data_IF_678931911084
#
_entry.id   IF_678931911084
#
_cell.length_a   1.000
_cell.length_b   1.000
_cell.length_c   1.000
_cell.angle_alpha   90.00
_cell.angle_beta   90.00
_cell.angle_gamma   90.00
#
_symmetry.space_group_name_H-M   'P 1'
#
loop_
_entity.id
_entity.type
_entity.pdbx_description
1 polymer ?
#
# COMPACT_ATOMS: atom_id res chain seq x y z
N UNK A 1 11.90 -29.71 1.27
CA UNK A 1 11.88 -28.05 -0.06
C UNK A 1 10.59 -28.14 -0.49
N UNK A 2 9.99 -27.10 0.12
CA UNK A 2 8.99 -26.48 0.49
C UNK A 2 8.24 -25.84 -0.95
N UNK A 3 7.43 -26.89 -1.39
CA UNK A 3 7.09 -26.08 -2.81
C UNK A 3 6.36 -24.55 -1.92
N UNK A 4 6.89 -23.37 -3.12
CA UNK A 4 6.67 -22.30 -2.68
C UNK A 4 5.34 -22.14 -3.91
N UNK A 5 4.46 -22.16 -3.18
CA UNK A 5 2.97 -21.69 -4.40
C UNK A 5 2.97 -20.92 -4.72
N UNK A 6 3.28 -20.34 -5.40
CA UNK A 6 3.22 -18.77 -6.18
C UNK A 6 1.69 -18.52 -6.15
N UNK A 7 1.04 -17.20 -5.75
CA UNK A 7 -0.19 -16.83 -5.86
C UNK A 7 -1.17 -17.27 -7.02
N UNK A 8 -2.24 -17.08 -6.89
CA UNK A 8 -3.29 -17.18 -7.82
C UNK A 8 -2.77 -15.97 -8.86
N UNK A 9 -3.47 -16.31 -10.21
CA UNK A 9 -2.77 -15.14 -10.84
C UNK A 9 -3.65 -13.95 -10.75
N UNK A 10 -4.64 -13.94 -10.32
CA UNK A 10 -5.31 -12.74 -9.74
C UNK A 10 -4.89 -11.84 -8.69
N UNK A 11 -4.65 -12.41 -7.97
CA UNK A 11 -3.78 -11.97 -6.28
C UNK A 11 -2.40 -11.05 -6.88
N UNK A 12 -1.33 -12.64 -7.69
CA UNK A 12 0.10 -11.91 -8.23
C UNK A 12 -0.20 -10.77 -8.99
N UNK A 13 -1.49 -10.72 -9.86
CA UNK A 13 -1.53 -9.16 -10.55
C UNK A 13 -1.97 -8.12 -9.81
N UNK A 14 -2.74 -8.23 -8.84
CA UNK A 14 -2.73 -7.27 -7.89
C UNK A 14 -1.45 -6.61 -7.32
N UNK A 15 -1.10 -7.69 -6.77
CA UNK A 15 0.42 -7.63 -5.90
C UNK A 15 1.24 -6.68 -6.86
N UNK A 16 1.80 -7.05 -8.22
CA UNK A 16 1.83 -6.27 -8.93
C UNK A 16 1.38 -4.96 -9.58
N UNK A 17 0.31 -4.99 -9.83
CA UNK A 17 -0.04 -3.10 -9.63
C UNK A 17 0.74 -2.61 -8.58
N UNK A 18 0.19 -3.10 -7.37
CA UNK A 18 0.93 -2.87 -5.90
C UNK A 18 2.60 -1.99 -6.37
N UNK A 19 3.32 -3.24 -6.69
CA UNK A 19 4.74 -2.65 -7.25
C UNK A 19 4.47 -1.91 -7.76
N UNK A 20 4.20 -1.53 -8.86
CA UNK A 20 3.78 -0.57 -9.93
C UNK A 20 3.81 1.27 -9.28
N UNK A 21 2.65 1.01 -8.21
CA UNK A 21 2.07 2.34 -7.88
C UNK A 21 3.01 2.31 -6.66
N UNK A 22 3.62 1.64 -6.18
CA UNK A 22 4.68 2.26 -5.15
C UNK A 22 5.86 2.66 -5.61
N UNK A 23 6.70 2.32 -6.98
CA UNK A 23 7.81 2.41 -7.58
C UNK A 23 7.26 4.11 -8.23
N UNK A 24 5.90 4.32 -9.16
CA UNK A 24 5.62 5.78 -9.26
C UNK A 24 5.26 6.66 -8.25
N UNK A 25 4.65 6.24 -7.25
CA UNK A 25 4.66 6.99 -6.26
C UNK A 25 6.10 7.26 -5.51
N UNK A 26 6.97 6.62 -5.91
CA UNK A 26 8.54 6.89 -5.29
C UNK A 26 9.10 8.04 -6.09
N UNK A 27 9.12 7.71 -7.35
CA UNK A 27 9.17 8.62 -8.51
C UNK A 27 8.56 10.24 -8.25
N UNK A 28 6.95 10.06 -8.12
CA UNK A 28 6.62 11.16 -8.17
C UNK A 28 7.33 12.11 -6.44
N UNK A 29 7.40 11.24 -5.60
CA UNK A 29 7.84 11.76 -4.72
C UNK A 29 9.89 12.16 -4.50
N UNK A 30 10.48 11.48 -5.60
CA UNK A 30 12.03 11.79 -6.06
C UNK A 30 11.84 13.16 -6.50
N UNK A 31 11.38 13.34 -7.68
CA UNK A 31 10.52 14.54 -8.76
C UNK A 31 9.77 15.46 -8.10
N UNK A 32 9.41 15.81 -6.78
CA UNK A 32 8.70 16.37 -6.45
C UNK A 32 6.90 16.89 -7.17
N UNK A 33 7.03 15.79 -8.25
CA UNK A 33 5.45 15.49 -8.53
C UNK A 33 4.89 15.56 -7.49
N UNK A 34 3.70 16.64 -7.28
CA UNK A 34 2.58 16.95 -6.94
C UNK A 34 1.11 16.45 -6.98
N UNK A 35 1.18 15.04 -7.70
CA UNK A 35 -0.32 14.59 -7.75
C UNK A 35 -1.33 14.13 -6.97
N UNK A 36 -2.35 14.92 -6.62
CA UNK A 36 -3.52 13.52 -5.68
C UNK A 36 -3.55 12.24 -5.67
N UNK A 37 -3.09 11.40 -6.53
CA UNK A 37 -2.76 9.92 -6.56
C UNK A 37 -1.62 9.13 -6.34
N UNK A 38 -0.53 9.93 -6.61
CA UNK A 38 0.69 9.61 -6.42
C UNK A 38 1.72 9.91 -5.57
N UNK A 39 0.76 11.48 -4.55
CA UNK A 39 1.24 12.11 -3.45
C UNK A 39 0.29 12.20 -2.06
N UNK A 40 0.43 11.53 -1.59
CA UNK A 40 -0.43 11.80 0.16
C UNK A 40 -0.07 13.34 0.02
N UNK A 41 -1.03 13.69 1.04
CA UNK A 41 -0.82 15.35 1.28
C UNK A 41 -0.27 16.18 0.36
N UNK A 42 -0.71 16.14 -1.04
CA UNK A 42 -0.11 16.88 -2.21
C UNK A 42 0.24 18.45 -2.36
N UNK A 43 -1.02 18.92 -1.60
CA UNK A 43 -1.43 20.41 -1.33
C UNK A 43 -0.16 20.92 -0.41
N UNK A 44 0.03 20.24 1.12
CA UNK A 44 0.55 20.53 2.24
C UNK A 44 2.18 20.47 2.35
N UNK A 45 2.61 21.34 2.57
CA UNK A 45 3.94 22.08 2.87
C UNK A 45 4.90 21.02 3.11
N UNK A 46 5.71 20.76 2.55
CA UNK A 46 6.67 18.90 2.99
C UNK A 46 8.05 19.97 2.81
N UNK A 47 9.36 19.68 3.15
CA UNK A 47 11.02 19.45 2.80
C UNK A 47 11.35 18.81 1.72
N UNK A 48 11.84 19.12 1.02
CA UNK A 48 11.94 18.35 -0.41
C UNK A 48 13.25 17.19 -0.15
N UNK A 49 13.67 17.29 1.46
CA UNK A 49 14.70 15.93 2.15
C UNK A 49 13.95 14.71 2.61
N UNK A 50 12.63 15.32 2.60
CA UNK A 50 11.52 14.15 3.71
C UNK A 50 10.73 13.50 2.59
N UNK A 51 10.48 13.98 1.04
CA UNK A 51 10.16 13.64 -0.12
C UNK A 51 10.85 12.64 -0.40
N UNK A 52 12.40 13.12 -0.29
CA UNK A 52 13.57 12.07 -1.00
C UNK A 52 13.45 10.45 0.21
N UNK A 53 13.29 10.70 1.28
CA UNK A 53 13.41 9.86 2.21
C UNK A 53 11.77 8.97 2.05
N UNK A 54 10.47 9.49 1.63
CA UNK A 54 9.79 9.04 1.78
C UNK A 54 9.71 8.04 0.47
N UNK A 55 10.84 8.46 -0.87
CA UNK A 55 11.01 7.63 -2.12
C UNK A 55 11.78 6.46 -2.08
N UNK A 56 12.62 6.76 -0.88
CA UNK A 56 13.40 5.37 -0.89
C UNK A 56 13.10 4.44 -0.38
N UNK A 57 11.52 4.89 0.78
CA UNK A 57 10.81 3.80 1.79
C UNK A 57 10.21 3.25 0.75
N UNK A 58 9.36 3.66 -0.25
CA UNK A 58 8.51 3.05 -1.45
C UNK A 58 9.67 2.01 -2.09
N UNK A 59 10.28 2.16 -2.71
CA UNK A 59 11.36 1.02 -3.46
C UNK A 59 11.22 -0.66 -2.07
N UNK A 60 11.51 -0.04 -0.20
CA UNK A 60 11.25 -1.99 0.18
C UNK A 60 9.55 -1.73 0.32
N UNK A 61 8.50 -0.82 -0.22
CA UNK A 61 7.54 -1.37 0.04
C UNK A 61 7.07 -2.09 -1.69
N UNK A 62 7.71 -1.47 -2.91
CA UNK A 62 7.32 -2.30 -4.14
C UNK A 62 8.56 -3.53 -3.93
N UNK A 63 9.34 -3.66 -3.20
CA UNK A 63 10.25 -5.12 -3.08
C UNK A 63 9.51 -6.44 -2.27
N UNK A 64 8.91 -5.75 -1.22
CA UNK A 64 8.02 -6.67 -0.38
C UNK A 64 7.04 -6.94 -1.10
N UNK A 65 6.37 -6.24 -1.68
CA UNK A 65 4.88 -6.82 -2.79
C UNK A 65 5.44 -7.77 -3.94
N UNK A 66 6.77 -7.64 -4.62
CA UNK A 66 7.07 -7.81 -5.77
C UNK A 66 7.67 -9.53 -4.96
N UNK A 67 8.23 -9.73 -3.73
CA UNK A 67 8.14 -10.81 -3.46
C UNK A 67 6.93 -11.51 -2.79
N UNK A 68 5.76 -10.85 -2.40
CA UNK A 68 4.94 -11.54 -2.36
C UNK A 68 4.10 -12.00 -3.91
N UNK A 69 4.52 -11.45 -5.01
CA UNK A 69 3.51 -11.95 -5.59
C UNK A 69 4.67 -13.41 -6.26
N UNK A 70 5.33 -13.31 -6.00
CA UNK A 70 6.89 -14.60 -6.32
C UNK A 70 6.39 -15.86 -5.20
N UNK A 71 6.26 -15.57 -3.91
CA UNK A 71 6.09 -16.47 -2.46
C UNK A 71 4.74 -16.03 -1.84
N UNK A 72 4.18 -16.84 -2.06
CA UNK A 72 2.46 -16.77 -1.13
C UNK A 72 2.76 -16.80 0.43
N UNK A 73 4.22 -17.37 0.44
CA UNK A 73 4.50 -17.22 2.40
C UNK A 73 4.86 -15.94 2.57
N UNK A 74 4.88 -14.99 1.88
CA UNK A 74 5.35 -13.50 1.93
C UNK A 74 4.28 -12.64 2.03
N UNK A 75 2.97 -13.30 1.37
CA UNK A 75 1.78 -12.41 1.38
C UNK A 75 1.25 -11.61 2.64
N UNK A 76 1.21 -12.40 3.73
CA UNK A 76 0.72 -12.04 5.01
C UNK A 76 1.62 -10.90 5.12
N UNK A 77 2.95 -11.00 5.09
CA UNK A 77 3.41 -9.51 5.35
C UNK A 77 3.30 -8.46 4.72
N UNK A 78 2.60 -8.37 3.38
CA UNK A 78 2.58 -7.26 2.47
C UNK A 78 1.21 -6.46 2.96
N UNK A 79 0.70 -8.14 3.33
CA UNK A 79 -0.95 -7.40 4.13
C UNK A 79 -0.81 -6.65 4.99
N UNK A 80 0.20 -6.89 6.34
CA UNK A 80 0.58 -6.19 7.26
C UNK A 80 0.86 -4.73 7.11
N UNK A 81 1.87 -4.75 5.64
CA UNK A 81 2.15 -3.18 5.72
C UNK A 81 1.19 -1.98 5.02
N UNK A 82 0.69 -2.82 4.02
CA UNK A 82 -0.34 -2.20 3.66
C UNK A 82 -1.60 -2.00 4.78
N UNK A 83 -2.13 -2.71 5.53
CA UNK A 83 -2.88 -2.17 6.46
C UNK A 83 -2.26 -1.24 8.01
N UNK A 84 -1.02 -1.34 7.81
CA UNK A 84 -0.48 -0.48 8.49
C UNK A 84 -0.21 1.41 8.36
N UNK A 85 0.19 1.18 7.17
CA UNK A 85 -0.31 2.37 5.69
C UNK A 85 -1.77 2.70 6.20
N UNK A 86 -2.55 2.18 6.04
CA UNK A 86 -4.16 2.39 5.81
C UNK A 86 -4.16 3.03 7.75
N UNK A 87 -3.91 2.59 8.54
CA UNK A 87 -4.05 2.99 9.73
C UNK A 87 -3.43 4.04 10.28
N UNK A 88 -2.08 4.17 9.71
CA UNK A 88 -1.35 5.74 9.89
C UNK A 88 -2.24 6.32 9.44
N UNK A 89 -2.33 6.64 8.22
CA UNK A 89 -3.28 7.86 7.52
C UNK A 89 -4.09 8.30 8.11
N UNK A 90 -5.17 6.98 8.62
CA UNK A 90 -6.42 7.00 8.91
C UNK A 90 -6.16 7.94 10.33
N UNK A 91 -4.83 7.77 10.90
CA UNK A 91 -4.42 8.57 12.74
C UNK A 91 -4.03 10.24 11.85
N UNK A 92 -3.09 9.90 10.97
CA UNK A 92 -3.27 11.38 10.62
C UNK A 92 -3.84 12.36 9.77
N UNK A 93 -4.58 11.52 9.40
CA UNK A 93 -6.08 12.48 8.75
C UNK A 93 -6.55 12.89 10.14
N UNK A 94 -6.66 12.57 10.82
CA UNK A 94 -7.12 12.91 12.20
C UNK A 94 -6.40 13.82 12.87
N UNK A 95 -5.42 14.18 12.81
CA UNK A 95 -4.31 14.74 13.60
C UNK A 95 -4.40 15.97 13.93
N UNK A 96 -4.35 16.84 15.17
CA UNK A 96 -4.27 18.57 14.98
C UNK A 96 -3.21 19.00 14.45
N UNK A 97 -1.87 18.23 14.25
CA UNK A 97 -0.67 18.36 13.63
C UNK A 97 -1.14 19.01 11.79
N UNK A 98 -1.83 17.90 11.24
CA UNK A 98 -2.40 18.18 9.95
C UNK A 98 -3.39 19.58 9.73
N UNK A 99 -4.52 19.46 10.35
CA UNK A 99 -5.46 20.14 10.66
C UNK A 99 -4.52 21.71 11.05
N UNK A 100 -3.94 21.93 11.76
CA UNK A 100 -2.64 23.16 12.08
C UNK A 100 -2.11 23.34 10.80
N UNK A 101 -1.68 22.67 9.57
CA UNK A 101 -1.10 22.56 8.48
C UNK A 101 -2.08 23.21 7.29
N UNK A 102 -3.23 22.50 7.38
CA UNK A 102 -4.78 22.96 6.89
C UNK A 102 -5.20 23.82 6.61
N UNK A 103 -5.29 25.02 8.16
CA UNK A 103 -5.36 26.09 8.49
C UNK A 103 -6.90 26.06 8.24
N UNK A 104 -8.13 25.48 7.72
CA UNK A 104 -9.54 24.93 8.05
C UNK A 104 -9.65 24.35 6.64
N UNK A 105 -8.76 24.03 5.66
CA UNK A 105 -9.00 23.45 4.66
C UNK A 105 -9.49 21.62 5.18
N UNK A 106 -10.56 21.53 4.15
CA UNK A 106 -10.59 19.82 4.37
C UNK A 106 -9.75 18.91 4.05
N UNK A 107 -10.14 17.96 4.66
CA UNK A 107 -9.27 16.09 5.08
C UNK A 107 -9.54 15.41 4.13
N UNK A 108 -11.16 15.90 3.30
CA UNK A 108 -11.74 14.74 2.13
C UNK A 108 -10.91 14.27 1.61
N UNK A 109 -10.55 14.72 0.80
CA UNK A 109 -9.40 14.30 -0.70
C UNK A 109 -8.42 13.36 0.30
N UNK A 110 -8.01 13.36 1.52
CA UNK A 110 -6.74 12.80 2.12
C UNK A 110 -7.71 10.94 2.68
N UNK A 111 -9.20 11.52 2.78
CA UNK A 111 -9.61 10.83 3.55
C UNK A 111 -10.34 9.30 2.04
N UNK A 112 -10.25 10.13 0.95
CA UNK A 112 -10.96 9.35 -0.24
C UNK A 112 -9.60 8.49 -0.37
N UNK A 113 -8.32 8.94 -0.91
CA UNK A 113 -7.42 8.30 -0.76
C UNK A 113 -6.65 7.10 0.43
N UNK A 114 -7.34 7.91 1.66
CA UNK A 114 -6.94 6.29 2.56
C UNK A 114 -7.95 4.93 2.12
N UNK A 115 -9.50 5.57 1.91
CA UNK A 115 -10.46 4.73 1.96
C UNK A 115 -9.93 3.84 0.72
N UNK A 116 -9.23 4.32 -0.60
CA UNK A 116 -9.04 3.81 -1.52
C UNK A 116 -7.70 2.34 -1.21
N UNK A 117 -6.87 2.66 0.03
CA UNK A 117 -5.83 2.09 0.17
C UNK A 117 -6.13 0.87 1.12
N UNK A 118 -7.43 1.22 1.72
CA UNK A 118 -7.90 0.03 2.57
C UNK A 118 -9.39 -0.73 1.74
N UNK A 119 -9.72 0.00 0.74
CA UNK A 119 -10.54 -1.17 -0.28
C UNK A 119 -9.16 -2.24 -0.80
N UNK A 120 -8.34 -1.76 -1.03
CA UNK A 120 -7.28 -2.76 -1.76
C UNK A 120 -6.77 -3.52 -0.72
N UNK A 121 -6.68 -3.07 0.42
CA UNK A 121 -6.47 -4.15 1.30
C UNK A 121 -7.17 -5.36 1.68
N UNK A 122 -8.04 -4.36 1.81
CA UNK A 122 -9.98 -5.79 2.18
C UNK A 122 -9.71 -6.86 0.47
N UNK A 123 -9.58 -6.24 -0.72
CA UNK A 123 -9.32 -7.26 -1.66
C UNK A 123 -8.45 -8.08 -1.82
N UNK A 124 -7.07 -7.80 -1.73
CA UNK A 124 -5.60 -8.36 -1.47
C UNK A 124 -5.81 -9.57 -0.11
N UNK A 125 -6.68 -8.98 0.94
CA UNK A 125 -6.97 -9.76 2.20
C UNK A 125 -7.83 -11.08 1.66
N UNK A 126 -9.16 -10.74 0.79
CA UNK A 126 -10.13 -11.26 0.77
C UNK A 126 -9.86 -12.62 -0.26
N UNK A 127 -9.15 -12.26 -1.28
CA UNK A 127 -8.20 -12.96 -2.03
C UNK A 127 -7.25 -14.28 -1.40
N UNK A 128 -6.37 -13.95 -0.70
CA UNK A 128 -5.29 -14.63 -0.04
C UNK A 128 -6.28 -15.47 1.05
N UNK A 129 -7.18 -15.30 2.03
CA UNK A 129 -8.33 -15.79 2.83
C UNK A 129 -8.74 -17.06 1.76
N UNK A 130 -9.48 -16.64 0.31
CA UNK A 130 -10.12 -17.15 -0.33
C UNK A 130 -9.18 -18.58 -0.51
N UNK A 131 -7.95 -18.48 -1.44
CA UNK A 131 -7.11 -19.25 -1.48
C UNK A 131 -6.65 -19.86 -0.78
N UNK A 132 -6.48 -19.35 0.55
CA UNK A 132 -5.94 -20.94 1.63
C UNK A 132 -6.88 -21.59 1.88
N UNK A 133 -8.18 -21.22 2.28
CA UNK A 133 -9.27 -22.02 2.54
C UNK A 133 -9.36 -22.92 1.49
N UNK A 134 -9.25 -22.77 -0.09
CA UNK A 134 -9.29 -23.94 -1.11
C UNK A 134 -8.12 -24.67 -1.14
N UNK A 135 -6.80 -23.92 -0.89
CA UNK A 135 -5.53 -25.36 -0.37
C UNK A 135 -5.95 -26.04 0.36
N UNK A 136 -6.74 -25.75 1.78
CA UNK A 136 -6.97 -26.18 2.92
C UNK A 136 -8.06 -27.53 2.49
N UNK A 137 -8.61 -27.39 1.72
CA UNK A 137 -9.78 -28.12 1.39
C UNK A 137 -9.42 -29.37 0.89
N UNK A 138 -8.38 -29.26 -0.41
CA UNK A 138 -7.42 -29.95 -1.58
C UNK A 138 -6.27 -30.76 -0.89
N UNK A 139 -6.04 -30.42 0.44
CA UNK A 139 -5.31 -31.32 1.56
C UNK A 139 -6.27 -32.06 2.44
N UNK A 140 -7.46 -32.84 2.39
CA UNK A 140 -8.35 -33.05 3.21
C UNK A 140 -9.03 -34.25 2.35
N UNK A 141 -9.10 -34.33 0.91
CA UNK A 141 -9.68 -34.58 -0.34
C UNK A 141 -8.41 -35.82 -0.98
#
# INVERSE_FOLDING_TARGET
MERTMAPSPILKTLLLICVAFFLCMGAAHFLGLKVPVLFIYFDTPFYAYQDRIISFTLVTYAALFFAASRDRAVVPFALISIWATVIGLAYINQSSELAEVLNGSSTTIYWLQTAALAALAVVLTGLFMKERGSSAQRSLT
#
